data_IF_862575071454
#
_entry.id   IF_862575071454
#
_cell.length_a   1.000
_cell.length_b   1.000
_cell.length_c   1.000
_cell.angle_alpha   90.00
_cell.angle_beta   90.00
_cell.angle_gamma   90.00
#
_symmetry.space_group_name_H-M   'P 1'
#
loop_
_entity.id
_entity.type
_entity.pdbx_description
1 polymer ?
#
# COMPACT_ATOMS: atom_id res chain seq x y z
N UNK A 1 2.01 -6.53 -13.96
CA UNK A 1 2.97 -5.76 -13.56
C UNK A 1 2.78 -4.41 -13.61
N UNK A 2 2.67 -3.98 -12.41
CA UNK A 2 2.72 -2.90 -12.38
C UNK A 2 3.88 -1.93 -12.27
N UNK A 3 4.49 -1.19 -13.35
CA UNK A 3 5.56 -0.43 -13.23
C UNK A 3 5.61 1.04 -12.31
N UNK A 4 6.19 1.07 -11.32
CA UNK A 4 6.52 2.46 -10.53
C UNK A 4 7.16 3.12 -11.10
N UNK A 5 7.33 4.71 -11.20
CA UNK A 5 8.54 5.65 -11.27
C UNK A 5 8.35 6.24 -9.74
N UNK A 6 9.85 5.59 -9.03
CA UNK A 6 10.03 6.05 -8.29
C UNK A 6 10.89 7.82 -8.13
N UNK A 7 10.13 8.76 -7.79
CA UNK A 7 10.92 9.76 -7.70
C UNK A 7 12.31 10.25 -7.14
N UNK A 8 12.17 9.22 -5.73
CA UNK A 8 13.17 9.17 -4.80
C UNK A 8 13.55 7.78 -3.97
N UNK A 9 14.32 7.34 -3.43
CA UNK A 9 14.49 6.19 -3.03
C UNK A 9 13.66 6.03 -1.73
N UNK A 10 13.48 7.19 -1.21
CA UNK A 10 12.45 7.22 -0.33
C UNK A 10 10.93 6.58 -0.30
N UNK A 11 10.53 7.11 -1.85
CA UNK A 11 9.24 6.87 -2.22
C UNK A 11 8.91 5.28 -2.19
N UNK A 12 10.36 4.49 -2.13
CA UNK A 12 10.26 3.31 -2.27
C UNK A 12 9.40 2.87 -0.48
N UNK A 13 9.84 3.52 0.52
CA UNK A 13 10.50 3.35 1.92
C UNK A 13 8.54 3.53 2.34
N UNK A 14 8.30 4.77 1.59
CA UNK A 14 6.87 5.55 1.79
C UNK A 14 5.78 4.63 1.42
N UNK A 15 5.71 3.79 0.34
CA UNK A 15 5.33 2.72 -0.40
C UNK A 15 4.98 1.83 0.62
N UNK A 16 5.86 1.11 0.67
CA UNK A 16 6.07 -0.40 1.79
C UNK A 16 5.75 0.17 3.29
N UNK A 17 5.67 1.45 4.04
CA UNK A 17 5.30 1.46 4.90
C UNK A 17 4.01 2.14 5.44
N UNK A 18 3.40 2.62 4.30
CA UNK A 18 2.25 3.67 4.52
C UNK A 18 1.24 2.67 3.19
N UNK A 19 1.13 1.71 2.84
CA UNK A 19 0.77 0.88 2.45
C UNK A 19 0.43 -0.53 3.20
N UNK A 20 -0.94 -0.90 3.03
CA UNK A 20 -1.57 -2.48 3.22
C UNK A 20 -1.66 -3.44 2.42
N UNK A 21 -0.84 -4.72 2.26
CA UNK A 21 -0.84 -5.34 1.25
C UNK A 21 -2.30 -6.45 1.44
N UNK A 22 -3.15 -6.69 0.69
CA UNK A 22 -3.98 -7.22 0.46
C UNK A 22 -3.67 -8.61 -0.91
N UNK A 23 -3.87 -9.93 -0.24
CA UNK A 23 -4.20 -10.80 -1.27
C UNK A 23 -5.52 -10.77 -2.01
N UNK A 24 -5.55 -11.08 -3.08
CA UNK A 24 -6.50 -11.32 -4.05
C UNK A 24 -6.23 -12.25 -5.06
N UNK A 25 -6.33 -13.50 -5.12
CA UNK A 25 -6.65 -14.34 -5.94
C UNK A 25 -5.23 -14.65 -5.86
N UNK A 26 -4.49 -15.20 -7.39
CA UNK A 26 -2.92 -15.33 -7.22
C UNK A 26 -1.92 -14.72 -7.15
N UNK A 27 -1.97 -13.09 -6.28
CA UNK A 27 -1.33 -12.23 -6.35
C UNK A 27 -1.69 -11.27 -5.42
N UNK A 28 -1.09 -10.37 -5.05
CA UNK A 28 -1.66 -9.45 -3.71
C UNK A 28 -1.50 -7.87 -4.34
N UNK A 29 -2.24 -7.33 -3.89
CA UNK A 29 -2.18 -5.66 -3.82
C UNK A 29 -1.48 -4.42 -2.96
N UNK A 30 -1.34 -3.64 -3.28
CA UNK A 30 -0.72 -2.85 -2.64
C UNK A 30 -1.68 -1.59 -2.26
N UNK A 31 -2.30 -1.42 -1.03
CA UNK A 31 -3.23 -0.33 -1.38
C UNK A 31 -2.48 0.96 -0.49
N UNK A 32 -2.79 2.10 -1.07
CA UNK A 32 -1.85 3.48 -0.33
C UNK A 32 -3.11 3.64 0.73
N UNK A 33 -2.68 3.93 2.41
CA UNK A 33 -3.46 4.48 3.20
C UNK A 33 -4.52 5.46 2.83
N UNK A 34 -4.15 6.39 1.50
CA UNK A 34 -4.91 7.49 1.31
C UNK A 34 -6.27 6.85 0.81
N UNK A 35 -6.48 5.36 0.15
CA UNK A 35 -7.18 4.79 -1.02
C UNK A 35 -7.98 3.98 0.26
N UNK A 36 -7.49 4.09 1.43
CA UNK A 36 -8.27 3.64 2.51
C UNK A 36 -9.39 4.27 3.11
N UNK A 37 -10.43 3.94 3.89
CA UNK A 37 -11.85 4.72 4.10
C UNK A 37 -10.83 4.76 6.02
N UNK A 38 -12.06 5.27 6.68
CA UNK A 38 -11.40 5.38 8.33
C UNK A 38 -11.73 4.50 9.08
N UNK A 39 -12.41 3.12 8.32
CA UNK A 39 -12.61 2.36 9.03
C UNK A 39 -11.27 1.12 8.60
N UNK A 40 -11.24 1.31 8.14
CA UNK A 40 -10.25 -0.29 6.85
C UNK A 40 -8.60 0.88 7.22
N UNK A 41 -8.25 2.02 7.72
CA UNK A 41 -7.48 2.14 8.31
C UNK A 41 -7.02 2.14 9.55
N UNK A 42 -8.70 2.06 10.51
CA UNK A 42 -8.35 1.36 11.95
C UNK A 42 -8.16 0.40 11.69
N UNK A 43 -8.72 -0.62 10.97
CA UNK A 43 -8.26 -2.07 11.14
C UNK A 43 -6.80 -2.53 10.75
N UNK A 44 -6.06 -1.57 9.62
CA UNK A 44 -5.00 -1.90 9.25
C UNK A 44 -3.68 -1.45 10.29
N UNK A 45 -3.96 -0.38 11.42
CA UNK A 45 -3.34 -0.27 12.67
C UNK A 45 -3.25 -0.79 13.57
N UNK A 46 -4.14 -1.96 13.60
CA UNK A 46 -3.69 -2.95 14.94
C UNK A 46 -2.82 -4.08 14.92
#
# INVERSE_FOLDING_TARGET
>A
MLEITLKSPYQFAHILFQSTIVPHGGHYHFIPESDLSAGELAVAKV
#
